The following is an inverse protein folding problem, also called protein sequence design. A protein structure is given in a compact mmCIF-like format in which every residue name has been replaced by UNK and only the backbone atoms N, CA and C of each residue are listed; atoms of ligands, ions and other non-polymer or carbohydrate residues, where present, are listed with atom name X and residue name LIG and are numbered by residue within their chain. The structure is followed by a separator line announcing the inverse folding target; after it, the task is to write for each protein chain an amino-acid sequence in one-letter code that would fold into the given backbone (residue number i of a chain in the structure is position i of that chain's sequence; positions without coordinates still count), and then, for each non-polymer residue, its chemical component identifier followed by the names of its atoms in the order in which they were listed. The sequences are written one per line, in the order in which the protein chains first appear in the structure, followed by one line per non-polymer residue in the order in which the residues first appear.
data_IF_809239754742
#
_entry.id   IF_809239754742
#
_cell.length_a   1.000
_cell.length_b   1.000
_cell.length_c   1.000
_cell.angle_alpha   90.00
_cell.angle_beta   90.00
_cell.angle_gamma   90.00
#
_symmetry.space_group_name_H-M   'P 1'
#
loop_
_entity.id
_entity.type
_entity.pdbx_description
1 polymer ?
#
# COMPACT_ATOMS: atom_id res chain seq x y z
N UNK A 1 45.47 28.25 27.42
CA UNK A 1 44.99 27.15 28.08
C UNK A 1 43.60 27.30 28.27
N UNK A 2 42.52 26.36 27.86
CA UNK A 2 41.34 26.08 27.42
C UNK A 2 41.29 26.25 26.27
N UNK A 3 41.17 25.05 25.17
CA UNK A 3 40.35 24.61 24.04
C UNK A 3 39.74 22.96 24.46
N UNK A 4 38.96 22.42 25.11
CA UNK A 4 38.30 21.48 25.03
C UNK A 4 36.63 21.71 25.04
N UNK A 5 35.81 21.50 24.21
CA UNK A 5 34.14 21.16 24.13
C UNK A 5 33.96 21.55 22.84
N UNK A 6 33.73 20.56 21.89
CA UNK A 6 33.25 20.48 20.70
C UNK A 6 32.70 19.43 20.01
N UNK A 7 33.44 18.41 20.31
CA UNK A 7 32.81 17.23 19.84
C UNK A 7 31.90 16.19 20.21
N UNK A 8 31.48 16.43 20.81
CA UNK A 8 30.40 15.27 21.18
C UNK A 8 29.61 15.34 21.33
N UNK A 9 28.63 16.12 20.36
CA UNK A 9 26.94 16.07 19.97
C UNK A 9 26.57 15.72 18.07
N UNK A 10 27.73 15.54 17.54
CA UNK A 10 27.78 15.19 15.99
C UNK A 10 27.18 13.79 15.83
N UNK A 11 27.44 12.44 17.05
CA UNK A 11 28.01 11.42 16.88
C UNK A 11 26.41 10.77 17.45
N UNK A 12 25.92 11.51 18.24
CA UNK A 12 24.50 10.96 18.81
C UNK A 12 23.55 11.17 18.17
N UNK A 13 23.36 11.81 17.38
CA UNK A 13 22.10 12.23 16.59
C UNK A 13 22.02 11.37 15.26
N UNK A 14 22.87 11.10 14.54
CA UNK A 14 22.62 9.82 13.36
C UNK A 14 22.32 8.78 14.31
N UNK A 15 22.03 8.31 15.21
CA UNK A 15 21.33 6.60 15.71
C UNK A 15 20.69 7.11 16.15
N UNK A 16 19.29 7.76 15.95
CA UNK A 16 18.36 8.19 16.35
C UNK A 16 17.42 8.56 14.89
N UNK A 17 17.56 8.12 13.82
CA UNK A 17 16.82 8.69 12.67
C UNK A 17 16.89 7.17 11.86
N UNK A 18 15.60 6.52 11.97
CA UNK A 18 15.38 4.92 11.66
C UNK A 18 16.04 4.96 10.61
N UNK A 19 16.69 4.32 9.75
CA UNK A 19 17.09 4.06 8.43
C UNK A 19 15.87 3.54 7.59
N UNK A 20 15.05 4.63 6.70
CA UNK A 20 13.83 4.17 6.40
C UNK A 20 14.52 4.22 5.01
N UNK A 21 14.62 2.91 4.45
CA UNK A 21 14.29 2.09 3.46
C UNK A 21 13.65 3.09 2.42
N UNK A 22 13.74 4.16 1.46
CA UNK A 22 13.00 4.81 0.75
C UNK A 22 13.16 3.65 -0.89
N UNK A 23 12.42 2.41 -1.33
CA UNK A 23 12.43 1.67 -1.74
C UNK A 23 11.22 2.14 -2.99
N UNK A 24 12.11 2.60 -3.67
CA UNK A 24 11.08 3.55 -5.32
C UNK A 24 11.22 2.50 -6.77
N UNK A 25 9.62 2.35 -6.98
CA UNK A 25 9.50 1.06 -7.84
C UNK A 25 9.29 1.87 -9.11
N UNK A 26 9.55 1.54 -10.60
CA UNK A 26 9.74 2.19 -11.79
C UNK A 26 8.03 1.80 -11.87
N UNK A 27 7.42 2.82 -12.64
CA UNK A 27 6.22 2.60 -13.21
C UNK A 27 6.29 1.60 -13.87
N UNK A 28 6.10 0.18 -13.58
CA UNK A 28 5.53 -0.75 -14.50
C UNK A 28 5.12 -1.00 -15.78
N UNK A 29 5.21 -2.04 -16.40
CA UNK A 29 4.85 -1.85 -18.17
C UNK A 29 3.44 -3.18 -17.68
N UNK A 30 3.22 -2.92 -16.41
CA UNK A 30 2.02 -4.08 -15.99
C UNK A 30 1.87 -4.66 -15.22
N UNK A 31 1.47 -5.86 -14.37
CA UNK A 31 1.27 -7.12 -13.67
C UNK A 31 2.85 -7.83 -14.27
N UNK A 32 3.61 -7.85 -12.75
CA UNK A 32 4.43 -8.76 -12.37
C UNK A 32 4.01 -9.83 -11.91
N UNK A 33 4.26 -11.32 -12.79
CA UNK A 33 4.43 -12.40 -11.63
C UNK A 33 5.53 -12.87 -11.26
N UNK A 34 6.09 -13.37 -9.22
CA UNK A 34 7.08 -13.16 -9.21
C UNK A 34 7.16 -14.91 -8.87
N UNK A 35 8.19 -14.97 -8.92
CA UNK A 35 8.74 -16.47 -8.15
C UNK A 35 7.94 -17.24 -7.38
N UNK A 36 7.42 -16.51 -6.08
CA UNK A 36 6.43 -17.06 -5.39
C UNK A 36 4.94 -17.41 -6.05
N UNK A 37 4.47 -16.53 -6.85
CA UNK A 37 3.36 -16.61 -7.17
C UNK A 37 2.53 -15.78 -6.91
N UNK A 38 3.04 -14.59 -6.46
CA UNK A 38 2.16 -13.71 -6.20
C UNK A 38 2.20 -12.25 -7.32
N UNK A 39 1.76 -11.78 -7.46
CA UNK A 39 1.37 -10.31 -8.57
C UNK A 39 2.29 -9.25 -8.10
N UNK A 40 2.99 -8.45 -8.33
CA UNK A 40 3.20 -7.61 -7.97
C UNK A 40 2.73 -6.18 -9.30
N UNK A 41 2.37 -4.50 -9.13
CA UNK A 41 2.07 -3.97 -10.02
C UNK A 41 2.60 -2.53 -9.10
N UNK A 42 2.76 -1.71 -10.07
CA UNK A 42 3.11 -0.36 -9.54
C UNK A 42 2.16 0.53 -10.43
N UNK A 43 1.18 1.21 -9.53
CA UNK A 43 0.40 2.15 -10.02
C UNK A 43 0.38 3.64 -10.16
N UNK A 44 0.53 4.62 -11.20
CA UNK A 44 0.62 5.46 -11.38
C UNK A 44 -0.71 6.32 -10.29
N UNK A 45 -0.76 6.80 -9.27
CA UNK A 45 -1.33 7.09 -8.11
C UNK A 45 -0.95 9.28 -8.01
N UNK A 46 -0.37 9.82 -8.98
CA UNK A 46 0.57 10.68 -8.71
C UNK A 46 -0.96 11.98 -8.45
N UNK A 47 -2.08 11.64 -9.52
CA UNK A 47 -3.38 12.68 -9.18
C UNK A 47 -3.24 12.97 -8.25
N UNK A 48 -3.57 14.56 -7.94
CA UNK A 48 -4.61 14.99 -6.82
C UNK A 48 -5.79 15.12 -6.43
N UNK A 49 -6.77 15.02 -7.75
CA UNK A 49 -8.07 14.72 -7.65
C UNK A 49 -8.47 13.55 -8.25
N UNK A 50 -8.05 12.95 -8.97
CA UNK A 50 -8.28 11.73 -9.83
C UNK A 50 -8.01 10.28 -9.25
N UNK A 51 -8.88 9.16 -8.98
CA UNK A 51 -8.91 8.50 -8.04
C UNK A 51 -8.36 6.94 -9.71
N UNK A 52 -7.49 6.75 -9.84
CA UNK A 52 -7.02 5.59 -10.59
C UNK A 52 -8.19 4.02 -10.51
N UNK A 53 -9.00 4.07 -11.38
CA UNK A 53 -9.64 2.52 -10.59
C UNK A 53 -8.91 1.36 -11.04
N UNK A 54 -8.48 0.49 -10.42
CA UNK A 54 -7.62 -0.81 -10.65
C UNK A 54 -8.46 -2.28 -10.60
N UNK A 55 -8.49 -2.80 -11.37
CA UNK A 55 -8.77 -3.90 -10.98
C UNK A 55 -7.77 -5.37 -10.55
N UNK A 56 -7.77 -6.22 -9.37
CA UNK A 56 -7.33 -6.73 -9.13
C UNK A 56 -6.87 -8.14 -9.86
N UNK A 57 -8.39 -8.68 -10.32
CA UNK A 57 -8.38 -9.53 -11.45
C UNK A 57 -7.90 -9.79 -12.17
N UNK A 58 -8.06 -8.53 -13.10
CA UNK A 58 -7.24 -7.89 -14.34
C UNK A 58 -5.67 -7.93 -13.98
N UNK A 59 -5.34 -7.28 -12.90
CA UNK A 59 -4.17 -6.58 -12.84
C UNK A 59 -3.12 -5.63 -12.95
N UNK A 60 -4.43 -4.68 -13.48
CA UNK A 60 -4.06 -3.47 -14.57
C UNK A 60 -5.58 -2.34 -14.02
N UNK A 61 -5.12 -0.95 -14.40
CA UNK A 61 -6.05 0.17 -14.24
C UNK A 61 -6.84 -0.26 -15.38
N UNK A 62 -8.02 0.18 -15.03
CA UNK A 62 -9.47 0.04 -15.75
C UNK A 62 -10.16 1.46 -16.32
N UNK A 63 -10.62 1.26 -17.16
CA UNK A 63 -10.82 3.25 -17.50
C UNK A 63 -12.40 3.95 -17.09
N UNK A 64 -13.11 2.46 -16.52
CA UNK A 64 -14.29 2.88 -15.84
C UNK A 64 -13.92 2.00 -14.65
N UNK A 65 -14.94 2.75 -13.75
CA UNK A 65 -15.26 2.25 -12.39
C UNK A 65 -15.84 1.09 -12.21
N UNK A 66 -16.94 0.34 -13.20
CA UNK A 66 -17.79 -0.59 -13.05
C UNK A 66 -16.56 -1.61 -12.84
N UNK A 67 -15.63 -2.21 -13.22
CA UNK A 67 -15.12 -3.33 -13.64
C UNK A 67 -13.73 -3.30 -12.25
N UNK A 68 -13.66 -1.62 -10.96
CA UNK A 68 -12.76 -1.28 -10.45
C UNK A 68 -12.94 -2.33 -9.07
N UNK A 69 -11.95 -3.01 -8.50
CA UNK A 69 -11.99 -3.52 -7.14
C UNK A 69 -11.62 -2.55 -5.96
N UNK A 70 -10.58 -1.63 -6.67
CA UNK A 70 -9.87 -0.46 -5.50
C UNK A 70 -9.68 0.67 -6.67
N UNK A 71 -9.33 1.83 -5.73
CA UNK A 71 -9.16 2.88 -6.10
C UNK A 71 -8.19 4.10 -5.63
N UNK A 72 -7.16 3.98 -6.14
CA UNK A 72 -6.03 4.79 -5.54
C UNK A 72 -5.80 6.05 -6.07
N UNK A 73 -5.28 7.12 -5.20
CA UNK A 73 -4.88 8.55 -4.95
C UNK A 73 -4.13 8.56 -4.40
N UNK A 74 -2.79 9.27 -4.92
CA UNK A 74 -1.69 9.26 -3.71
C UNK A 74 -1.64 8.15 -2.70
N UNK A 75 -1.31 8.74 -1.71
CA UNK A 75 -1.75 7.75 -0.82
C UNK A 75 -2.85 6.79 -0.17
N UNK A 76 -4.01 7.18 -1.03
CA UNK A 76 -5.39 6.82 -0.55
C UNK A 76 -5.46 5.78 -1.05
N UNK A 77 -6.61 5.16 -0.57
CA UNK A 77 -7.30 4.15 -0.84
C UNK A 77 -8.62 3.60 -0.42
N UNK A 78 -9.16 3.35 -1.41
CA UNK A 78 -10.92 2.53 -1.34
C UNK A 78 -11.15 1.52 -2.38
N UNK A 79 -12.10 1.00 -2.14
CA UNK A 79 -12.60 0.11 -1.99
C UNK A 79 -14.16 -0.44 -2.85
N UNK A 80 -14.47 -1.44 -4.05
CA UNK A 80 -15.53 -1.44 -3.98
C UNK A 80 -16.62 -2.10 -3.41
N UNK A 81 -16.01 -3.00 -2.60
CA UNK A 81 -17.10 -4.30 -1.91
C UNK A 81 -16.47 -4.47 -0.72
N UNK A 82 -15.18 -3.55 0.31
CA UNK A 82 -14.90 -3.17 1.57
C UNK A 82 -13.31 -4.29 1.42
N UNK A 83 -12.92 -4.04 2.59
CA UNK A 83 -11.74 -4.55 3.30
C UNK A 83 -11.26 -4.95 4.28
N UNK A 84 -10.85 -5.97 4.74
CA UNK A 84 -9.84 -6.21 5.97
C UNK A 84 -8.67 -5.90 6.13
N UNK A 85 -8.52 -5.96 8.08
CA UNK A 85 -6.89 -6.40 7.96
C UNK A 85 -6.74 -7.99 8.20
N UNK A 86 -5.63 -8.56 7.76
CA UNK A 86 -5.47 -9.72 8.48
C UNK A 86 -4.17 -9.79 9.23
N UNK A 87 -3.32 -9.18 9.40
CA UNK A 87 -2.18 -8.62 9.85
C UNK A 87 -1.14 -9.78 9.39
N UNK A 88 0.01 -9.53 10.11
CA UNK A 88 1.27 -10.30 9.64
C UNK A 88 1.90 -9.68 8.12
N UNK A 89 2.97 -10.01 7.76
CA UNK A 89 3.69 -10.03 6.84
C UNK A 89 4.01 -10.80 5.22
N UNK A 90 3.84 -12.19 5.93
CA UNK A 90 4.23 -13.46 4.70
C UNK A 90 2.85 -13.39 4.27
N UNK A 91 3.09 -12.96 2.72
CA UNK A 91 1.85 -12.62 2.19
C UNK A 91 1.45 -14.51 1.34
N UNK A 92 2.66 -15.07 0.76
CA UNK A 92 2.69 -16.72 0.65
C UNK A 92 2.25 -17.41 1.46
N UNK A 93 2.57 -17.23 2.95
CA UNK A 93 1.64 -18.14 3.97
C UNK A 93 0.47 -17.56 4.56
N UNK A 94 0.17 -16.43 4.34
CA UNK A 94 -1.16 -15.99 4.70
C UNK A 94 -2.61 -16.55 4.73
N UNK A 95 -3.69 -16.46 4.99
CA UNK A 95 -4.54 -17.38 5.49
C UNK A 95 -5.98 -16.13 5.34
N UNK A 96 -6.40 -16.44 4.72
CA UNK A 96 -7.89 -15.60 4.87
C UNK A 96 -9.20 -16.03 6.52
N UNK A 97 -9.15 -15.62 7.09
CA UNK A 97 -9.79 -16.27 8.47
C UNK A 97 -11.30 -16.43 8.23
N UNK A 98 -11.69 -17.22 8.54
CA UNK A 98 -13.39 -17.92 8.60
C UNK A 98 -14.49 -16.91 8.60
N UNK A 99 -13.87 -15.94 9.88
CA UNK A 99 -14.53 -14.85 10.66
C UNK A 99 -14.27 -13.16 10.33
N UNK A 100 -13.69 -12.86 8.63
CA UNK A 100 -13.40 -11.83 8.48
C UNK A 100 -14.41 -10.87 9.11
N UNK A 101 -14.10 -9.38 9.92
CA UNK A 101 -14.90 -8.01 9.94
C UNK A 101 -14.39 -7.39 8.37
N UNK A 102 -15.71 -7.33 7.81
CA UNK A 102 -15.46 -6.21 6.36
C UNK A 102 -15.74 -5.14 6.50
N UNK A 103 -14.78 -4.19 6.28
CA UNK A 103 -14.91 -2.57 6.41
C UNK A 103 -15.54 -1.76 5.06
N UNK A 104 -16.60 -1.58 4.79
CA UNK A 104 -16.78 -0.89 3.96
C UNK A 104 -16.12 0.80 4.04
N UNK A 105 -15.75 1.70 2.84
CA UNK A 105 -15.76 2.74 2.39
C UNK A 105 -16.41 3.70 3.44
N UNK A 106 -16.30 4.79 3.92
CA UNK A 106 -16.74 5.71 4.67
C UNK A 106 -16.37 7.02 4.26
N UNK A 107 -16.97 8.00 4.54
CA UNK A 107 -16.82 9.71 3.77
C UNK A 107 -16.39 10.26 5.04
N UNK A 108 -15.17 10.31 4.88
CA UNK A 108 -14.04 11.46 5.86
C UNK A 108 -13.94 12.34 5.22
N UNK A 109 -13.30 13.86 5.73
CA UNK A 109 -13.62 15.38 5.04
C UNK A 109 -13.66 14.99 3.58
N UNK A 110 -15.42 14.88 3.42
CA UNK A 110 -15.66 14.97 1.78
C UNK A 110 -14.84 14.01 0.35
N UNK A 111 -14.09 12.80 1.37
CA UNK A 111 -13.46 11.86 0.83
C UNK A 111 -14.03 10.68 1.15
N UNK A 112 -14.61 9.67 0.29
CA UNK A 112 -14.69 8.26 0.09
C UNK A 112 -13.13 7.60 0.37
N UNK A 113 -13.30 6.73 1.56
CA UNK A 113 -11.74 6.31 1.98
C UNK A 113 -12.22 4.78 2.52
N UNK A 114 -11.28 3.67 2.48
CA UNK A 114 -11.38 2.75 2.92
C UNK A 114 -10.41 2.92 4.29
N UNK A 115 -10.98 3.23 6.03
CA UNK A 115 -9.86 3.24 6.76
C UNK A 115 -8.95 1.88 7.06
N UNK A 116 -9.58 0.48 6.48
CA UNK A 116 -8.89 -0.02 7.10
C UNK A 116 -7.26 -0.29 6.26
N UNK A 117 -7.54 0.26 4.77
CA UNK A 117 -6.58 0.43 3.94
C UNK A 117 -5.48 2.14 4.20
N UNK A 118 -5.55 2.94 5.26
CA UNK A 118 -5.75 4.24 5.35
C UNK A 118 -4.44 3.80 6.53
N UNK A 119 -4.09 2.70 6.94
CA UNK A 119 -3.78 2.49 8.31
C UNK A 119 -2.20 1.70 8.01
N UNK A 120 -1.87 1.60 6.59
CA UNK A 120 -0.86 0.84 5.61
C UNK A 120 0.40 1.21 5.95
N UNK A 121 0.96 3.09 6.77
CA UNK A 121 2.17 3.01 6.47
C UNK A 121 1.93 4.03 7.93
N UNK A 122 3.74 3.87 8.18
CA UNK A 122 4.10 5.06 9.26
C UNK A 122 4.50 6.03 8.77
N UNK A 123 4.05 7.55 9.31
CA UNK A 123 4.30 8.73 9.23
C UNK A 123 6.08 9.60 9.48
N UNK A 124 6.71 9.38 9.38
CA UNK A 124 7.86 9.89 10.06
C UNK A 124 8.17 11.05 9.87
N UNK A 125 7.64 12.00 10.81
CA UNK A 125 7.77 13.55 10.99
C UNK A 125 9.32 14.33 10.81
N UNK A 126 10.35 13.31 10.65
CA UNK A 126 11.48 13.74 10.75
C UNK A 126 11.71 13.58 9.32
N UNK A 127 11.80 12.75 8.34
CA UNK A 127 11.89 12.76 6.81
C UNK A 127 10.77 12.95 6.48
N UNK A 128 9.67 12.69 6.78
CA UNK A 128 8.26 13.86 6.11
C UNK A 128 7.99 11.96 5.00
N UNK A 129 8.86 11.21 5.35
CA UNK A 129 7.94 10.26 4.52
C UNK A 129 7.45 9.26 5.34
N UNK A 130 6.47 8.37 4.17
CA UNK A 130 5.72 7.14 4.51
C UNK A 130 6.45 6.19 4.21
N UNK A 131 6.68 4.97 5.23
CA UNK A 131 6.83 3.63 5.67
C UNK A 131 5.64 2.67 5.50
N UNK A 132 5.68 1.63 4.47
CA UNK A 132 5.46 0.14 4.73
C UNK A 132 5.56 -0.26 5.70
N UNK A 133 3.86 -0.20 6.51
CA UNK A 133 4.08 -1.45 7.42
C UNK A 133 4.35 -3.00 7.03
N UNK A 134 3.80 -2.73 6.03
CA UNK A 134 3.90 -4.80 5.01
C UNK A 134 2.78 -5.08 5.89
N UNK A 135 1.87 -4.81 6.22
CA UNK A 135 0.48 -5.83 6.81
C UNK A 135 0.07 -6.50 5.34
N UNK A 136 -0.78 -7.26 5.79
CA UNK A 136 -1.77 -7.99 5.04
C UNK A 136 -2.84 -7.50 5.34
N UNK A 137 -3.58 -6.91 3.83
CA UNK A 137 -5.03 -6.58 3.94
C UNK A 137 -6.24 -8.23 3.05
N UNK A 138 -6.80 -7.63 2.88
CA UNK A 138 -8.20 -8.87 2.29
C UNK A 138 -8.81 -7.93 1.56
N UNK A 139 -9.10 -7.67 0.37
CA UNK A 139 -10.09 -6.75 -0.71
C UNK A 139 -10.91 -7.76 -1.03
N UNK A 140 -12.22 -7.57 -1.18
CA UNK A 140 -13.04 -8.20 -1.69
C UNK A 140 -13.45 -7.86 -3.47
N UNK A 141 -13.42 -8.92 -4.19
CA UNK A 141 -13.64 -8.56 -5.42
C UNK A 141 -14.82 -7.99 -5.68
N UNK A 142 -14.93 -6.92 -6.92
CA UNK A 142 -16.29 -6.48 -6.81
C UNK A 142 -17.33 -7.44 -8.05
N UNK A 143 -16.96 -8.02 -8.52
CA UNK A 143 -17.29 -8.80 -9.61
C UNK A 143 -17.57 -10.42 -9.41
N UNK A 144 -16.73 -11.05 -8.50
CA UNK A 144 -16.90 -12.20 -7.70
C UNK A 144 -16.54 -12.07 -6.42
N UNK A 145 -18.10 -12.01 -5.46
CA UNK A 145 -17.60 -12.49 -3.77
C UNK A 145 -17.06 -13.67 -3.19
N UNK A 146 -17.17 -14.39 -4.02
CA UNK A 146 -16.16 -15.67 -3.66
C UNK A 146 -14.64 -15.91 -3.74
N UNK A 147 -14.17 -14.74 -4.41
CA UNK A 147 -12.64 -14.26 -4.68
C UNK A 147 -12.37 -12.76 -4.05
N UNK A 148 -11.23 -13.03 -3.07
CA UNK A 148 -10.58 -12.20 -2.12
C UNK A 148 -8.98 -12.21 -3.03
N UNK A 149 -8.47 -11.03 -2.90
CA UNK A 149 -7.35 -10.50 -2.71
C UNK A 149 -6.30 -10.67 -1.46
N UNK A 150 -5.70 -11.16 -1.25
CA UNK A 150 -4.78 -10.80 -0.35
C UNK A 150 -3.49 -9.98 -0.84
N UNK A 151 -3.75 -8.86 -0.18
CA UNK A 151 -2.82 -7.78 -0.55
C UNK A 151 -1.61 -6.92 0.33
N UNK A 152 -0.79 -6.68 -0.08
CA UNK A 152 0.46 -6.16 0.95
C UNK A 152 0.88 -4.79 0.48
N UNK A 153 0.42 -3.29 0.94
CA UNK A 153 1.18 -2.69 0.15
C UNK A 153 2.84 -2.41 0.41
N UNK A 154 3.78 -2.53 -0.50
CA UNK A 154 5.10 -2.38 -0.86
C UNK A 154 5.71 -0.94 -0.62
N UNK A 155 5.09 0.37 -1.01
CA UNK A 155 5.83 1.59 -1.60
C UNK A 155 4.93 2.56 -2.02
N UNK A 156 5.35 3.62 -1.84
CA UNK A 156 4.88 4.91 -2.25
C UNK A 156 5.09 5.48 -3.14
N UNK A 157 6.69 4.83 -3.20
CA UNK A 157 7.67 5.61 -4.05
C UNK A 157 7.89 5.15 -5.66
N UNK A 158 8.29 6.45 -5.99
CA UNK A 158 8.60 6.07 -7.83
C UNK A 158 9.87 6.32 -7.78
N UNK A 159 10.39 5.33 -8.84
CA UNK A 159 11.39 5.27 -9.34
C UNK A 159 12.17 6.32 -10.35
N UNK A 160 13.15 6.75 -11.05
CA UNK A 160 14.32 6.70 -9.69
C UNK A 160 13.82 8.03 -8.61
N UNK A 161 13.01 8.82 -8.51
CA UNK A 161 13.08 10.07 -7.93
C UNK A 161 11.18 9.96 -7.82
N UNK A 162 10.45 10.35 -6.96
CA UNK A 162 9.25 11.35 -6.42
C UNK A 162 8.40 10.21 -5.25
N UNK A 163 6.96 10.67 -5.41
CA UNK A 163 6.10 9.98 -4.37
C UNK A 163 4.63 9.65 -5.66
N UNK A 164 3.94 8.94 -5.06
CA UNK A 164 2.64 8.49 -5.75
C UNK A 164 2.60 7.54 -6.59
N UNK A 165 3.55 6.74 -6.45
CA UNK A 165 4.04 5.78 -7.18
C UNK A 165 3.33 4.34 -6.64
N UNK A 166 2.37 3.79 -5.99
CA UNK A 166 1.62 2.89 -5.19
C UNK A 166 1.93 1.35 -6.00
N UNK A 167 3.12 0.99 -5.24
CA UNK A 167 3.26 -0.31 -5.39
C UNK A 167 2.86 -1.15 -4.62
N UNK A 168 2.24 -2.46 -5.01
CA UNK A 168 1.73 -2.95 -4.06
C UNK A 168 1.82 -4.32 -4.41
N UNK A 169 1.61 -5.95 -3.76
CA UNK A 169 1.85 -7.31 -3.89
C UNK A 169 0.60 -7.30 -3.62
N UNK A 170 -0.02 -8.89 -4.51
CA UNK A 170 -1.11 -9.50 -4.00
C UNK A 170 -1.55 -10.68 -4.58
N UNK A 171 -2.22 -11.88 -3.86
CA UNK A 171 -2.77 -12.76 -4.79
C UNK A 171 -3.67 -13.41 -4.58
N UNK A 172 -4.71 -13.86 -5.46
CA UNK A 172 -6.29 -13.94 -5.33
C UNK A 172 -6.30 -15.57 -4.73
N UNK A 173 -6.81 -15.08 -4.22
CA UNK A 173 -7.83 -16.79 -3.31
C UNK A 173 -9.08 -16.73 -2.82
N UNK A 174 -9.99 -17.76 -2.90
CA UNK A 174 -11.16 -18.19 -3.14
C UNK A 174 -11.26 -17.59 -1.18
N UNK A 175 -12.77 -17.00 -1.69
CA UNK A 175 -13.49 -17.00 0.01
C UNK A 175 -14.20 -17.90 0.18
N UNK A 176 -13.59 -18.99 1.44
CA UNK A 176 -14.66 -20.23 2.14
C UNK A 176 -16.12 -19.79 2.40
#
# INVERSE_FOLDING_TARGET
MFVICGIGLGWGYQFMIPDIDEVGYPLGNGLEVLEDGTMQVTVDARHEDNWVPFSLELGRAVPDGAAADVYLRRHYWRTSAGAAEIGGTDLVAARLPDDVEWELDVLDDGLLLNEVLLDWYNYSYWTHLLQSEHEIYAVRLRNDPHRVALLRIESYYCAPEGSGCMTFRYRLVDAT
#
